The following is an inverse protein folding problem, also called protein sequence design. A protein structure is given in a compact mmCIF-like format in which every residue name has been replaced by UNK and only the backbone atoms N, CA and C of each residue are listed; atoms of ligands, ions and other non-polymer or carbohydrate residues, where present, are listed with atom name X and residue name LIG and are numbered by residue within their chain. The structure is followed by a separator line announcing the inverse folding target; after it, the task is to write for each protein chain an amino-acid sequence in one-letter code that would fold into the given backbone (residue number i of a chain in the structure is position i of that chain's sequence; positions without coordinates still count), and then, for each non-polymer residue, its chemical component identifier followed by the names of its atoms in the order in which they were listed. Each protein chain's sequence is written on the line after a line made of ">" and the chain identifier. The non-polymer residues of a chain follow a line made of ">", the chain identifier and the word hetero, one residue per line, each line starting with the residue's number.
data_IF_920988107646
#
_entry.id   IF_920988107646
#
_cell.length_a   1.000
_cell.length_b   1.000
_cell.length_c   1.000
_cell.angle_alpha   90.00
_cell.angle_beta   90.00
_cell.angle_gamma   90.00
#
_symmetry.space_group_name_H-M   'P 1'
#
loop_
_entity.id
_entity.type
_entity.pdbx_description
1 polymer ?
#
# COMPACT_ATOMS: atom_id res chain seq x y z
N UNK A 1 8.25 8.98 0.15
CA UNK A 1 9.07 8.01 -0.61
C UNK A 1 9.64 8.69 -1.78
N UNK A 2 10.85 8.65 -1.71
CA UNK A 2 11.94 9.10 -2.50
C UNK A 2 11.15 9.60 -4.25
N UNK A 3 11.55 10.46 -5.04
CA UNK A 3 10.68 10.42 -5.97
C UNK A 3 11.19 9.38 -6.84
N UNK A 4 12.37 9.34 -7.13
CA UNK A 4 12.96 7.64 -7.82
C UNK A 4 12.62 6.62 -7.77
N UNK A 5 11.74 6.18 -7.22
CA UNK A 5 11.09 4.89 -6.37
C UNK A 5 9.79 4.97 -6.84
N UNK A 6 8.60 6.19 -7.39
CA UNK A 6 7.60 6.73 -7.56
C UNK A 6 7.22 5.44 -8.93
N UNK A 7 5.57 4.76 -9.30
CA UNK A 7 5.54 4.67 -10.64
C UNK A 7 5.52 6.01 -11.74
N UNK A 8 5.97 5.68 -12.82
CA UNK A 8 5.71 6.63 -14.15
C UNK A 8 4.44 6.71 -14.49
N UNK A 9 3.66 7.39 -14.19
CA UNK A 9 2.23 7.77 -14.17
C UNK A 9 1.86 7.40 -15.57
N UNK A 10 2.96 8.14 -16.65
CA UNK A 10 2.66 7.61 -18.31
C UNK A 10 2.90 5.71 -18.30
N UNK A 11 3.48 5.41 -17.67
CA UNK A 11 3.55 4.03 -17.81
C UNK A 11 2.48 3.11 -17.29
N UNK A 12 2.14 3.61 -16.41
CA UNK A 12 0.64 3.59 -15.51
C UNK A 12 -0.53 3.17 -16.07
N UNK A 13 -0.97 4.59 -16.70
CA UNK A 13 -1.69 4.95 -17.43
C UNK A 13 -1.97 3.58 -18.82
N UNK A 14 -1.15 4.10 -19.48
CA UNK A 14 -0.75 2.87 -20.69
C UNK A 14 -0.93 1.26 -20.11
N UNK A 15 -0.77 0.72 -19.09
CA UNK A 15 -0.74 -0.48 -18.34
C UNK A 15 -2.35 -0.33 -17.91
N UNK A 16 -3.03 0.44 -17.52
CA UNK A 16 -4.76 0.25 -17.03
C UNK A 16 -5.19 0.67 -18.22
N UNK A 17 -4.84 1.14 -19.21
CA UNK A 17 -5.25 0.89 -20.42
C UNK A 17 -5.79 -0.38 -21.11
N UNK A 18 -4.78 -1.30 -20.61
CA UNK A 18 -4.38 -2.81 -21.22
C UNK A 18 -5.77 -3.61 -20.16
N UNK A 19 -6.01 -2.84 -19.14
CA UNK A 19 -6.23 -3.52 -17.96
C UNK A 19 -7.76 -3.66 -18.15
N UNK A 20 -8.94 -4.29 -18.75
CA UNK A 20 -9.90 -4.46 -18.87
C UNK A 20 -11.04 -6.06 -18.40
N UNK A 21 -11.71 -5.66 -18.11
CA UNK A 21 -12.85 -6.78 -17.53
C UNK A 21 -12.85 -7.87 -18.91
N UNK A 22 -12.40 -7.59 -20.33
CA UNK A 22 -12.46 -8.64 -21.10
C UNK A 22 -11.35 -9.16 -20.98
N UNK A 23 -10.11 -9.16 -20.63
CA UNK A 23 -8.68 -9.09 -20.08
C UNK A 23 -8.99 -10.32 -19.13
N UNK A 24 -9.55 -9.68 -18.15
CA UNK A 24 -9.31 -10.07 -16.37
C UNK A 24 -11.04 -10.18 -16.51
N UNK A 25 -12.12 -11.48 -16.99
CA UNK A 25 -13.30 -11.60 -16.32
C UNK A 25 -13.27 -11.91 -15.24
N UNK A 26 -12.52 -13.04 -14.52
CA UNK A 26 -12.88 -13.04 -13.07
C UNK A 26 -12.42 -12.49 -12.37
N UNK A 27 -11.49 -10.83 -12.76
CA UNK A 27 -11.50 -9.87 -11.96
C UNK A 27 -12.30 -8.78 -11.28
N UNK A 28 -12.26 -8.52 -9.94
CA UNK A 28 -13.07 -7.11 -9.83
C UNK A 28 -12.16 -6.16 -9.95
N UNK A 29 -10.71 -5.94 -9.53
CA UNK A 29 -9.91 -5.45 -9.44
C UNK A 29 -8.13 -5.69 -9.96
N UNK A 30 -7.47 -4.55 -10.75
CA UNK A 30 -6.43 -4.99 -11.63
C UNK A 30 -5.42 -4.10 -10.64
N UNK A 31 -4.20 -4.61 -10.01
CA UNK A 31 -3.25 -3.97 -9.20
C UNK A 31 -2.03 -3.85 -10.28
N UNK A 32 -2.50 -2.28 -10.94
CA UNK A 32 -1.62 -1.83 -12.19
C UNK A 32 -0.24 -1.50 -12.14
N UNK A 33 0.30 -1.28 -11.44
CA UNK A 33 1.61 -1.04 -10.27
C UNK A 33 1.76 -0.53 -8.84
N UNK A 34 2.79 -1.33 -7.96
CA UNK A 34 2.91 -1.31 -6.86
C UNK A 34 4.54 -1.73 -6.69
N UNK A 35 4.60 -0.54 -6.10
CA UNK A 35 6.31 -0.55 -5.58
C UNK A 35 6.66 0.17 -3.79
N UNK A 36 6.77 -1.04 -3.52
CA UNK A 36 7.72 -1.23 -2.13
C UNK A 36 8.82 -0.18 -2.29
N UNK A 37 9.20 0.68 -1.22
CA UNK A 37 11.08 0.76 -1.15
C UNK A 37 11.04 0.89 0.35
N UNK A 38 11.22 0.44 1.33
CA UNK A 38 12.46 0.32 2.34
C UNK A 38 14.11 0.29 2.70
N UNK A 39 14.01 1.57 3.15
CA UNK A 39 15.26 1.65 3.74
C UNK A 39 15.76 1.45 5.32
N UNK A 40 16.55 0.39 5.21
CA UNK A 40 16.59 -0.34 6.82
C UNK A 40 18.03 0.41 7.17
N UNK A 41 17.92 0.35 8.88
CA UNK A 41 19.17 0.69 9.64
C UNK A 41 20.09 -0.11 9.95
N UNK A 42 21.26 0.36 10.72
CA UNK A 42 22.10 -0.73 10.85
C UNK A 42 21.65 -1.84 12.60
N UNK A 43 20.47 -0.64 13.04
CA UNK A 43 20.25 -0.83 14.53
C UNK A 43 18.81 -1.64 14.52
N UNK A 44 18.22 -1.84 13.03
CA UNK A 44 16.84 -2.47 12.96
C UNK A 44 15.70 -1.54 13.00
N UNK A 45 16.15 -0.09 12.89
CA UNK A 45 15.05 0.89 12.50
C UNK A 45 14.49 0.45 11.24
N UNK A 46 13.71 1.07 10.51
CA UNK A 46 13.45 0.93 8.84
C UNK A 46 12.56 2.32 8.37
N UNK A 47 12.10 2.86 7.37
CA UNK A 47 11.23 3.83 6.62
C UNK A 47 10.77 2.98 5.86
N UNK A 48 9.09 2.74 5.68
CA UNK A 48 8.94 2.32 4.62
C UNK A 48 8.21 2.93 3.74
N UNK A 49 8.07 2.94 2.54
CA UNK A 49 6.96 3.66 2.00
C UNK A 49 6.47 2.54 0.67
N UNK A 50 5.54 2.74 0.20
CA UNK A 50 4.20 2.12 -0.69
C UNK A 50 3.57 2.96 -1.45
N UNK A 51 3.65 2.68 -3.27
CA UNK A 51 2.84 3.59 -4.25
C UNK A 51 2.52 2.51 -4.65
N UNK A 52 0.92 2.65 -4.75
CA UNK A 52 0.19 1.58 -5.23
C UNK A 52 -1.19 2.55 -6.32
N UNK A 53 -1.44 1.21 -7.05
CA UNK A 53 -2.28 1.89 -8.24
C UNK A 53 -3.15 0.60 -8.49
N UNK A 54 -4.36 0.89 -8.45
CA UNK A 54 -5.68 -0.24 -8.64
C UNK A 54 -6.65 0.35 -9.63
N UNK A 55 -6.87 -0.35 -10.65
CA UNK A 55 -8.04 -0.34 -11.64
C UNK A 55 -9.14 -1.01 -10.78
N UNK A 56 -10.25 -0.53 -11.23
CA UNK A 56 -11.54 -1.09 -10.26
C UNK A 56 -12.22 -1.47 -11.56
N UNK A 57 -12.31 -2.54 -12.27
CA UNK A 57 -13.22 -3.46 -13.26
C UNK A 57 -14.87 -3.63 -12.94
N UNK A 58 -15.19 -4.00 -11.78
CA UNK A 58 -16.16 -4.21 -11.05
C UNK A 58 -17.22 -3.44 -9.86
N UNK A 59 -18.20 -3.24 -9.68
CA UNK A 59 -19.32 -2.59 -8.49
C UNK A 59 -18.72 -3.30 -7.28
N UNK A 60 -18.36 -4.67 -7.46
CA UNK A 60 -17.39 -5.24 -5.95
C UNK A 60 -16.31 -4.64 -5.94
N UNK A 61 -15.33 -4.84 -6.78
CA UNK A 61 -14.11 -4.25 -6.72
C UNK A 61 -13.94 -2.19 -5.94
N UNK A 62 -15.30 -1.87 -6.54
CA UNK A 62 -15.42 -0.32 -6.36
C UNK A 62 -15.79 -0.33 -4.92
N UNK A 63 -16.52 -1.10 -4.44
CA UNK A 63 -16.59 -0.91 -2.92
C UNK A 63 -15.54 -1.58 -1.84
N UNK A 64 -14.81 -2.61 -2.31
CA UNK A 64 -13.72 -3.10 -1.70
C UNK A 64 -12.48 -2.07 -1.79
N UNK A 65 -12.60 -1.47 -2.42
CA UNK A 65 -11.52 -0.32 -2.78
C UNK A 65 -11.83 1.12 -2.33
N UNK A 66 -12.92 1.18 -1.74
CA UNK A 66 -13.64 2.30 -1.19
C UNK A 66 -13.00 2.97 0.08
N UNK A 67 -12.55 2.12 0.37
CA UNK A 67 -11.44 2.58 2.47
C UNK A 67 -10.38 2.10 1.68
N UNK A 68 -8.91 3.19 2.39
CA UNK A 68 -7.62 2.58 2.44
C UNK A 68 -7.28 2.35 4.07
N UNK A 69 -6.80 0.99 3.91
CA UNK A 69 -6.88 0.54 5.64
C UNK A 69 -5.54 0.15 6.02
N UNK A 70 -4.50 0.74 6.90
CA UNK A 70 -3.59 0.47 7.04
C UNK A 70 -3.63 0.18 8.96
N UNK A 71 -2.87 -1.04 9.32
CA UNK A 71 -2.74 -1.23 10.70
C UNK A 71 -1.20 -1.60 11.25
N UNK A 72 -1.26 -0.84 12.12
CA UNK A 72 0.15 -0.62 13.13
C UNK A 72 0.21 -0.72 14.49
N UNK A 73 1.80 -0.59 14.74
CA UNK A 73 1.82 -1.07 16.43
C UNK A 73 2.18 0.68 16.74
N UNK A 74 1.74 1.44 17.65
CA UNK A 74 2.53 2.91 17.85
C UNK A 74 3.12 2.01 19.08
N UNK A 75 3.73 1.19 19.53
CA UNK A 75 4.34 0.61 20.51
C UNK A 75 5.99 0.57 19.93
N UNK A 76 6.09 0.09 18.44
CA UNK A 76 7.05 -0.02 17.53
C UNK A 76 7.60 1.11 16.58
N UNK A 77 6.77 1.72 16.31
CA UNK A 77 6.06 2.50 15.38
C UNK A 77 4.95 3.34 14.82
N UNK A 78 5.29 3.95 13.50
CA UNK A 78 4.27 4.90 13.12
C UNK A 78 3.82 4.59 11.51
N UNK A 79 2.52 5.05 11.19
CA UNK A 79 2.31 4.55 9.44
C UNK A 79 1.65 5.98 9.58
N UNK A 80 1.42 6.52 7.61
CA UNK A 80 0.85 7.34 7.55
C UNK A 80 0.67 7.32 6.13
N UNK A 81 -0.89 8.07 5.52
CA UNK A 81 -1.23 8.59 4.13
C UNK A 81 -0.69 9.66 3.63
N UNK A 82 0.38 9.52 2.44
CA UNK A 82 1.33 10.90 1.80
C UNK A 82 0.20 11.22 0.80
N UNK A 83 -0.55 10.31 0.38
CA UNK A 83 -1.86 10.83 -0.92
C UNK A 83 -2.67 10.04 -0.89
N UNK A 84 -3.76 10.49 -1.41
CA UNK A 84 -4.98 9.14 -2.01
C UNK A 84 -5.47 9.88 -3.30
N UNK A 85 -5.48 9.77 -4.14
CA UNK A 85 -5.87 10.19 -5.48
C UNK A 85 -7.15 9.35 -6.54
N UNK A 86 -8.11 9.93 -7.17
CA UNK A 86 -9.16 8.93 -7.53
C UNK A 86 -8.22 9.15 -9.28
N UNK A 87 -7.69 8.67 -9.81
CA UNK A 87 -7.15 8.79 -11.62
C UNK A 87 -8.49 8.25 -12.67
N UNK A 88 -9.39 9.76 -12.88
CA UNK A 88 -10.63 9.24 -13.49
C UNK A 88 -10.03 8.64 -14.94
N UNK A 89 -11.08 7.87 -16.22
CA UNK A 89 -11.03 7.35 -17.12
C UNK A 89 -10.50 8.39 -18.28
N UNK A 90 -10.55 9.83 -18.11
CA UNK A 90 -9.96 10.50 -18.98
C UNK A 90 -8.80 11.43 -18.76
N UNK A 91 -8.48 10.59 -17.56
CA UNK A 91 -6.82 10.74 -16.65
C UNK A 91 -6.33 12.32 -16.04
N UNK A 92 -7.84 12.61 -15.35
CA UNK A 92 -8.07 13.34 -14.68
C UNK A 92 -7.87 13.03 -13.22
N UNK A 93 -6.97 13.60 -12.55
CA UNK A 93 -6.27 13.14 -10.80
C UNK A 93 -7.31 14.06 -10.19
N UNK A 94 -7.72 13.36 -9.09
CA UNK A 94 -8.75 13.87 -8.15
C UNK A 94 -8.25 13.09 -6.99
N UNK A 95 -8.00 14.78 -6.03
CA UNK A 95 -7.12 14.46 -4.72
C UNK A 95 -8.38 14.24 -3.64
N UNK A 96 -7.93 13.03 -3.15
CA UNK A 96 -9.12 13.01 -1.69
C UNK A 96 -8.42 13.74 -0.55
N UNK A 97 -9.36 14.71 0.42
CA UNK A 97 -8.80 15.28 1.37
C UNK A 97 -8.21 14.23 2.40
N UNK A 98 -7.29 13.90 2.32
CA UNK A 98 -7.38 12.92 3.51
C UNK A 98 -7.32 13.51 5.48
N UNK A 99 -7.11 14.63 5.34
CA UNK A 99 -6.98 15.08 6.47
C UNK A 99 -8.39 15.23 7.17
N UNK A 100 -9.22 15.00 5.61
CA UNK A 100 -11.43 14.99 6.57
C UNK A 100 -11.86 13.94 6.49
N UNK A 101 -10.87 12.86 5.75
CA UNK A 101 -11.67 11.52 5.59
C UNK A 101 -10.62 10.64 6.62
N UNK A 102 -9.26 10.96 7.04
CA UNK A 102 -8.79 9.76 7.84
C UNK A 102 -9.42 9.63 9.27
N UNK A 103 -9.33 8.26 9.40
CA UNK A 103 -10.19 7.66 11.52
C UNK A 103 -8.80 7.09 11.36
N UNK A 104 -8.40 7.64 12.74
CA UNK A 104 -7.48 6.40 13.91
C UNK A 104 -8.59 5.58 14.90
N UNK A 105 -8.22 4.43 15.10
CA UNK A 105 -9.08 3.92 15.82
C UNK A 105 -8.13 2.65 16.36
N UNK A 106 -8.72 1.79 17.36
CA UNK A 106 -7.71 0.40 18.13
C UNK A 106 -8.26 -0.66 16.86
N UNK A 107 -7.44 -1.16 17.07
CA UNK A 107 -8.05 -2.41 15.79
C UNK A 107 -8.83 -3.52 16.45
N UNK A 108 -9.99 -3.29 15.73
CA UNK A 108 -11.18 -4.08 15.74
C UNK A 108 -11.05 -5.53 15.94
N UNK A 109 -10.12 -6.52 14.79
CA UNK A 109 -9.72 -7.62 14.87
C UNK A 109 -9.32 -8.05 16.28
N UNK A 110 -8.39 -7.45 17.19
CA UNK A 110 -8.17 -7.48 18.33
C UNK A 110 -8.96 -7.45 19.30
N UNK A 111 -9.74 -6.48 18.90
CA UNK A 111 -11.02 -6.62 20.09
C UNK A 111 -12.10 -7.49 19.97
N UNK A 112 -12.23 -8.05 18.83
CA UNK A 112 -13.01 -9.18 18.71
C UNK A 112 -12.41 -10.54 19.04
N UNK A 113 -11.54 -10.77 19.55
CA UNK A 113 -10.96 -11.63 19.91
C UNK A 113 -10.34 -11.64 21.27
N UNK A 114 -10.53 -10.73 22.05
CA UNK A 114 -10.44 -10.20 23.59
C UNK A 114 -9.34 -9.99 23.64
N UNK A 115 -8.02 -9.68 22.82
CA UNK A 115 -6.86 -9.37 22.92
C UNK A 115 -6.62 -7.75 22.55
N UNK A 116 -6.59 -6.92 23.40
CA UNK A 116 -6.76 -5.61 23.53
C UNK A 116 -4.86 -5.38 23.76
N UNK A 117 -4.76 -4.74 22.77
CA UNK A 117 -3.12 -3.87 22.91
C UNK A 117 -3.86 -2.71 22.38
N UNK A 118 -4.01 -1.79 23.53
CA UNK A 118 -4.42 -0.19 22.71
C UNK A 118 -3.68 0.43 22.30
N UNK A 119 -1.66 0.08 21.91
CA UNK A 119 -1.35 0.62 21.12
C UNK A 119 -1.24 0.02 19.70
N UNK A 120 -2.36 -0.93 19.45
CA UNK A 120 -2.29 -1.45 18.09
C UNK A 120 -3.47 -0.83 17.31
N UNK A 121 -3.19 0.06 16.50
CA UNK A 121 -4.02 0.79 15.38
C UNK A 121 -4.23 0.43 14.33
N UNK A 122 -5.32 1.15 13.51
CA UNK A 122 -5.90 1.12 11.95
C UNK A 122 -6.06 2.05 12.02
N UNK A 123 -5.26 2.92 11.09
CA UNK A 123 -6.29 4.01 10.36
C UNK A 123 -6.90 3.64 8.83
N UNK A 124 -7.92 3.96 9.08
CA UNK A 124 -9.04 4.28 7.51
C UNK A 124 -8.97 6.02 6.93
N UNK A 125 -9.24 5.35 5.79
CA UNK A 125 -9.31 6.78 4.69
C UNK A 125 -10.43 6.03 3.78
N UNK A 126 -11.35 6.94 3.68
CA UNK A 126 -11.98 6.68 2.94
C UNK A 126 -11.69 7.31 1.15
N UNK A 127 -12.32 6.95 0.12
CA UNK A 127 -12.50 7.22 -1.17
C UNK A 127 -13.74 7.63 -1.36
N UNK A 128 -13.44 8.64 -1.22
CA UNK A 128 -15.36 9.02 -1.42
C UNK A 128 -15.04 9.45 -3.12
N UNK A 129 -15.96 9.17 -4.31
CA UNK A 129 -16.52 8.97 -5.54
C UNK A 129 -15.65 8.27 -6.60
N UNK A 130 -14.74 7.16 -6.32
CA UNK A 130 -13.99 6.40 -6.49
C UNK A 130 -15.68 5.47 -7.44
N UNK A 131 -15.31 4.82 -8.96
CA UNK A 131 -16.24 4.47 -9.65
C UNK A 131 -15.80 3.61 -10.62
N UNK A 132 -16.39 2.71 -11.28
CA UNK A 132 -15.39 1.49 -12.24
C UNK A 132 -14.57 2.18 -13.37
N UNK A 133 -14.08 1.71 -13.25
CA UNK A 133 -12.44 2.10 -14.55
C UNK A 133 -11.79 3.18 -14.21
N UNK A 134 -11.81 3.34 -12.74
CA UNK A 134 -11.08 4.87 -12.59
C UNK A 134 -9.67 4.01 -11.65
N UNK A 135 -8.68 4.32 -11.68
CA UNK A 135 -7.69 4.06 -10.63
C UNK A 135 -7.61 4.51 -9.14
N UNK A 136 -8.14 3.97 -8.31
CA UNK A 136 -7.29 4.31 -6.90
C UNK A 136 -5.41 4.56 -6.73
N UNK A 137 -5.21 5.18 -7.00
CA UNK A 137 -3.80 5.56 -6.32
C UNK A 137 -3.36 5.83 -5.03
N UNK A 138 -2.60 5.33 -4.25
CA UNK A 138 -2.03 5.48 -2.72
C UNK A 138 -0.75 5.31 -2.64
N UNK A 139 -0.70 6.81 -1.86
CA UNK A 139 1.49 6.20 -1.30
C UNK A 139 0.94 6.53 0.45
N UNK A 140 2.04 5.42 0.69
CA UNK A 140 1.72 5.61 2.20
C UNK A 140 3.52 5.35 2.70
N UNK A 141 3.16 5.42 4.01
CA UNK A 141 4.49 5.25 4.80
C UNK A 141 4.56 4.58 6.08
N UNK A 142 5.63 3.63 6.35
CA UNK A 142 5.56 2.94 8.19
C UNK A 142 7.12 3.10 8.24
N UNK A 143 6.83 3.46 9.38
CA UNK A 143 8.40 3.82 10.52
C UNK A 143 8.37 3.10 11.39
N UNK A 144 9.42 1.68 11.45
CA UNK A 144 9.94 1.31 13.33
C UNK A 144 10.53 2.07 13.15
N UNK A 145 10.34 2.82 14.48
CA UNK A 145 11.27 3.41 15.64
C UNK A 145 11.97 2.58 16.75
N UNK A 146 11.40 1.43 17.02
CA UNK A 146 12.00 0.61 18.02
C UNK A 146 11.77 -1.12 17.43
N UNK A 147 13.13 -1.09 17.33
CA UNK A 147 12.60 -2.56 16.07
C UNK A 147 12.41 -3.66 17.79
N UNK A 148 11.76 -5.04 17.30
CA UNK A 148 11.57 -5.99 18.37
C UNK A 148 12.89 -6.88 18.22
N UNK A 149 13.78 -6.59 17.51
CA UNK A 149 15.12 -7.04 17.95
C UNK A 149 16.10 -5.97 17.81
N UNK A 150 16.80 -5.52 18.21
CA UNK A 150 17.96 -4.39 18.22
C UNK A 150 18.80 -4.80 16.79
N UNK A 151 19.52 -4.45 16.09
CA UNK A 151 20.24 -4.49 14.94
C UNK A 151 19.66 -6.07 13.99
N UNK A 152 18.54 -6.16 14.09
CA UNK A 152 17.57 -7.43 13.29
C UNK A 152 16.65 -6.87 12.36
N UNK A 153 16.91 -6.95 11.41
CA UNK A 153 15.59 -6.30 10.49
C UNK A 153 14.80 -8.07 9.14
N UNK A 154 13.53 -7.91 9.51
CA UNK A 154 13.21 -8.65 8.37
C UNK A 154 12.06 -8.91 7.88
N UNK A 155 11.62 -8.72 6.54
CA UNK A 155 10.55 -8.32 6.19
C UNK A 155 9.98 -9.46 5.34
N UNK A 156 8.82 -9.31 4.88
CA UNK A 156 7.88 -10.46 4.07
C UNK A 156 6.63 -10.01 2.84
N UNK A 157 7.17 -9.51 1.79
CA UNK A 157 6.70 -9.15 0.36
C UNK A 157 5.38 -9.93 -0.35
N UNK A 158 4.23 -10.30 0.00
CA UNK A 158 3.20 -11.39 -0.94
C UNK A 158 3.56 -10.59 -1.98
N UNK A 159 3.45 -11.20 -3.34
CA UNK A 159 3.45 -10.66 -4.91
C UNK A 159 2.56 -11.41 -5.05
N UNK A 160 1.51 -12.33 -4.48
CA UNK A 160 0.40 -13.13 -4.88
C UNK A 160 -0.86 -12.60 -4.34
N UNK A 161 -1.60 -12.09 -4.83
CA UNK A 161 -2.58 -12.07 -4.25
C UNK A 161 -4.06 -12.09 -4.96
N UNK A 162 -5.37 -12.39 -4.40
CA UNK A 162 -6.62 -12.65 -5.48
C UNK A 162 -6.67 -11.51 -6.51
N UNK A 163 -6.28 -10.47 -6.71
CA UNK A 163 -6.28 -9.13 -7.40
C UNK A 163 -4.98 -9.90 -8.52
N UNK A 164 -5.22 -9.65 -10.26
CA UNK A 164 -4.14 -9.71 -11.07
C UNK A 164 -2.91 -8.97 -10.78
N UNK A 165 -2.01 -8.57 -10.24
CA UNK A 165 -0.90 -7.69 -10.49
C UNK A 165 0.06 -7.65 -12.08
N UNK A 166 0.04 -6.54 -12.48
CA UNK A 166 0.97 -6.36 -13.94
C UNK A 166 1.93 -5.80 -13.65
N UNK A 167 2.22 -5.30 -12.23
CA UNK A 167 3.89 -4.76 -12.21
C UNK A 167 3.82 -4.80 -10.49
N UNK A 168 5.09 -5.21 -10.14
CA UNK A 168 5.49 -5.15 -8.99
C UNK A 168 6.70 -5.32 -8.70
N UNK A 169 7.06 -3.93 -7.75
CA UNK A 169 8.76 -3.81 -7.69
C UNK A 169 8.95 -3.54 -5.96
N UNK A 170 10.02 -4.33 -5.82
CA UNK A 170 10.29 -4.16 -4.09
C UNK A 170 12.01 -3.60 -4.05
N UNK A 171 12.66 -2.71 -3.57
CA UNK A 171 13.59 -2.35 -3.27
C UNK A 171 13.89 -2.20 -1.98
N UNK A 172 14.81 -2.48 -1.82
CA UNK A 172 15.18 -2.39 -0.15
C UNK A 172 16.80 -2.02 -0.30
N UNK A 173 17.14 -0.56 0.34
CA UNK A 173 18.28 0.16 0.99
C UNK A 173 18.46 -0.47 2.44
N UNK A 174 19.73 -1.25 2.59
CA UNK A 174 20.22 -1.37 3.62
C UNK A 174 21.92 -0.66 3.90
N UNK A 175 22.43 -0.89 4.74
CA UNK A 175 23.62 -0.37 5.14
C UNK A 175 24.76 -1.42 4.68
N UNK A 176 26.03 -0.96 4.16
CA UNK A 176 26.88 -1.87 3.34
C UNK A 176 27.24 -3.00 4.62
N UNK A 177 27.73 -2.39 5.74
CA UNK A 177 28.26 -3.67 6.87
C UNK A 177 27.22 -4.79 7.04
N UNK A 178 25.51 -4.91 6.61
CA UNK A 178 25.04 -5.62 6.84
C UNK A 178 24.29 -5.94 5.76
N UNK A 179 24.96 -6.92 4.99
CA UNK A 179 24.46 -7.00 3.85
C UNK A 179 22.80 -7.99 4.09
N UNK A 180 21.74 -7.56 2.95
CA UNK A 180 20.86 -8.72 3.16
C UNK A 180 20.60 -9.72 3.00
N UNK A 181 20.18 -10.61 3.39
CA UNK A 181 19.67 -12.22 2.74
C UNK A 181 18.51 -12.23 2.24
N UNK A 182 18.43 -12.54 0.98
CA UNK A 182 16.39 -12.52 0.00
C UNK A 182 16.26 -14.01 -0.06
N UNK A 183 15.22 -14.33 -0.13
CA UNK A 183 15.12 -15.73 -0.59
C UNK A 183 13.06 -15.20 -1.19
N UNK A 184 13.05 -15.77 -2.22
CA UNK A 184 11.66 -15.73 -3.08
C UNK A 184 11.12 -17.36 -3.21
N UNK A 185 9.96 -17.84 -3.07
CA UNK A 185 9.44 -18.87 -3.18
C UNK A 185 8.68 -18.29 -4.49
N UNK A 186 8.24 -18.73 -5.90
CA UNK A 186 7.85 -19.06 -6.89
C UNK A 186 6.76 -19.56 -6.92
#
# INVERSE_FOLDING_TARGET
>A
MPEAFRADAAQVAAAAARATAARFPDADSVVVDDRFHTRYEADGTDVAWEDEWVKVLTEKGRRAHATVSLDYSARYGDAGLLAVEIVGTNGVVRPVDVARTLKTATDNAALAANIVDPLDRTFSCAVPGLAVGEIRHVRLWRRTRKPRMRGAWADTTLLEQTSPILSAVVTVDAPAARPLVHAGVL
#
